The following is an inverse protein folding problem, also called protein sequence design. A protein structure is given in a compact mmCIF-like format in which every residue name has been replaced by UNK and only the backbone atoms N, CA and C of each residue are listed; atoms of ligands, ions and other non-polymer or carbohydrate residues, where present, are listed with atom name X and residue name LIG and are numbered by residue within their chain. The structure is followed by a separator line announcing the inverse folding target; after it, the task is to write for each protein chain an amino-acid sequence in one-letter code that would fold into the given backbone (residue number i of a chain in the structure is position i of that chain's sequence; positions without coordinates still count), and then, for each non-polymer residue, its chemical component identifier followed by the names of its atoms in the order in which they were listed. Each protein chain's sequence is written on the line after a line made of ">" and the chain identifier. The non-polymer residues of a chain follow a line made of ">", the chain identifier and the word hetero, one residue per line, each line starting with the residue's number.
data_IF_123315847441
#
_entry.id   IF_123315847441
#
_cell.length_a   1.000
_cell.length_b   1.000
_cell.length_c   1.000
_cell.angle_alpha   90.00
_cell.angle_beta   90.00
_cell.angle_gamma   90.00
#
_symmetry.space_group_name_H-M   'P 1'
#
loop_
_entity.id
_entity.type
_entity.pdbx_description
1 polymer ?
#
# COMPACT_ATOMS: atom_id res chain seq x y z
N UNK A 1 -8.84 -4.52 -1.04
CA UNK A 1 -7.54 -4.02 -1.64
C UNK A 1 -6.72 -3.28 -0.22
N UNK A 2 -5.44 -3.17 -0.43
CA UNK A 2 -4.73 -2.76 1.11
C UNK A 2 -4.11 -2.02 0.31
N UNK A 3 -3.41 -0.91 1.09
CA UNK A 3 -2.20 0.04 1.03
C UNK A 3 -1.70 -0.39 2.00
N UNK A 4 -0.92 -0.79 2.32
CA UNK A 4 0.61 -1.00 3.69
C UNK A 4 1.52 0.35 2.82
N UNK A 5 1.65 0.87 3.74
CA UNK A 5 2.36 2.68 4.22
C UNK A 5 3.05 2.57 5.62
N UNK A 6 3.95 3.64 6.01
CA UNK A 6 4.69 4.43 7.08
C UNK A 6 4.72 5.63 7.23
N UNK A 7 4.61 6.56 8.26
CA UNK A 7 4.74 7.70 8.46
C UNK A 7 5.38 8.78 7.64
N UNK A 8 6.73 8.13 7.57
CA UNK A 8 7.81 8.81 7.40
C UNK A 8 8.15 8.11 5.55
N UNK A 9 7.28 7.89 5.04
CA UNK A 9 7.62 7.62 3.49
C UNK A 9 6.79 8.52 2.34
N UNK A 10 7.84 8.80 1.62
CA UNK A 10 7.43 10.22 0.60
C UNK A 10 6.65 9.77 -0.23
N UNK A 11 7.23 8.12 -0.56
CA UNK A 11 6.29 7.54 -2.30
C UNK A 11 5.15 7.12 -2.11
N UNK A 12 4.90 7.38 -0.62
CA UNK A 12 3.62 6.79 0.17
C UNK A 12 2.52 7.90 0.10
N UNK A 13 3.23 9.10 0.58
CA UNK A 13 2.38 10.22 0.39
C UNK A 13 2.27 10.81 -1.05
N UNK A 14 2.87 10.12 -1.73
CA UNK A 14 2.69 10.72 -3.82
C UNK A 14 1.14 9.88 -3.60
N UNK A 15 1.16 8.41 -3.19
CA UNK A 15 0.16 8.16 -3.64
C UNK A 15 -1.50 8.48 -2.99
N UNK A 16 -1.08 9.14 -1.51
CA UNK A 16 -2.25 9.13 -0.81
C UNK A 16 -3.04 10.32 -1.12
N UNK A 17 -2.16 11.60 -1.39
CA UNK A 17 -2.28 12.52 -2.46
C UNK A 17 -2.93 12.81 -3.23
N UNK A 18 -2.70 11.75 -4.29
CA UNK A 18 -3.34 11.60 -5.83
C UNK A 18 -4.60 11.48 -6.11
N UNK A 19 -4.82 9.98 -4.60
CA UNK A 19 -6.07 9.19 -5.10
C UNK A 19 -6.94 9.41 -3.38
N UNK A 20 -8.20 9.18 -3.63
CA UNK A 20 -8.88 9.18 -2.33
C UNK A 20 -9.13 7.66 -2.08
N UNK A 21 -8.45 7.25 -1.77
CA UNK A 21 -8.32 5.88 -0.86
C UNK A 21 -9.47 5.39 -0.14
N UNK A 22 -10.23 6.38 0.18
CA UNK A 22 -11.46 5.94 1.14
C UNK A 22 -12.71 5.49 0.11
N UNK A 23 -12.84 6.38 -0.62
CA UNK A 23 -13.28 6.44 -2.03
C UNK A 23 -13.18 5.28 -2.94
N UNK A 24 -12.14 4.86 -2.71
CA UNK A 24 -11.77 3.61 -3.94
C UNK A 24 -11.82 1.88 -3.69
N UNK A 25 -12.07 2.52 -2.02
CA UNK A 25 -12.15 1.49 -1.52
C UNK A 25 -10.96 0.37 -0.82
N UNK A 26 -9.85 1.35 -0.79
CA UNK A 26 -8.68 1.17 -0.45
C UNK A 26 -8.72 1.32 0.89
N UNK A 27 -8.14 0.03 1.94
CA UNK A 27 -7.89 0.17 3.24
C UNK A 27 -5.92 0.30 3.50
N UNK A 28 -6.21 1.65 4.02
CA UNK A 28 -4.62 2.48 4.31
C UNK A 28 -4.22 1.29 6.27
N UNK A 29 -2.77 0.76 5.70
CA UNK A 29 -2.32 0.58 6.79
C UNK A 29 -1.39 1.14 7.05
N UNK A 30 -0.70 0.70 8.39
CA UNK A 30 0.34 2.15 8.70
C UNK A 30 1.35 1.18 9.66
N UNK A 31 2.78 0.48 8.19
CA UNK A 31 3.45 0.01 9.40
C UNK A 31 4.20 1.10 10.96
N UNK A 32 4.15 0.51 11.83
CA UNK A 32 4.03 1.36 12.64
C UNK A 32 4.56 -0.16 14.18
N UNK A 33 6.24 0.08 14.56
CA UNK A 33 6.06 -0.72 15.96
C UNK A 33 5.50 -0.84 16.99
N UNK A 34 4.27 0.16 17.26
CA UNK A 34 2.98 -0.09 18.08
C UNK A 34 1.75 -0.48 17.15
N UNK A 35 1.91 -1.00 15.69
CA UNK A 35 0.82 -1.38 15.16
C UNK A 35 0.73 -2.73 14.60
N UNK A 36 0.90 -3.61 15.65
CA UNK A 36 0.81 -5.02 15.40
C UNK A 36 0.10 -5.70 14.59
N UNK A 37 -0.76 -5.52 14.33
CA UNK A 37 -2.19 -5.81 13.61
C UNK A 37 -1.59 -5.40 11.92
N UNK A 38 -1.37 -4.69 11.82
CA UNK A 38 -0.69 -4.15 10.43
C UNK A 38 0.97 -4.89 10.38
N UNK A 39 1.39 -5.49 10.60
CA UNK A 39 2.58 -5.87 10.73
C UNK A 39 2.42 -7.38 10.64
N UNK A 40 1.35 -7.98 11.40
CA UNK A 40 0.62 -9.39 11.17
C UNK A 40 0.16 -9.56 9.97
N UNK A 41 -0.88 -8.46 9.42
CA UNK A 41 -1.71 -8.43 8.11
C UNK A 41 -0.27 -8.66 6.85
N UNK A 42 0.72 -7.63 7.02
CA UNK A 42 2.27 -7.90 6.12
C UNK A 42 2.44 -9.16 6.41
N UNK A 43 2.91 -9.91 7.18
CA UNK A 43 3.84 -11.06 7.32
C UNK A 43 2.62 -12.04 6.80
N UNK A 44 1.48 -12.00 7.09
CA UNK A 44 0.61 -12.84 6.66
C UNK A 44 0.63 -13.27 4.70
N UNK A 45 1.13 -12.08 4.82
CA UNK A 45 1.56 -11.68 2.82
C UNK A 45 2.60 -12.54 2.66
N UNK A 46 3.49 -12.19 3.21
CA UNK A 46 5.33 -13.09 3.33
C UNK A 46 5.73 -11.48 2.46
N UNK A 47 5.21 -10.34 3.28
CA UNK A 47 5.74 -8.81 2.45
C UNK A 47 6.77 -7.91 3.21
N UNK A 48 7.28 -9.32 4.28
CA UNK A 48 7.84 -8.37 5.43
C UNK A 48 9.45 -7.97 5.19
N UNK A 49 9.71 -8.78 4.11
CA UNK A 49 11.37 -8.01 3.27
C UNK A 49 10.96 -7.11 2.37
N UNK A 50 10.20 -7.70 1.57
CA UNK A 50 9.61 -6.64 0.57
C UNK A 50 9.35 -5.06 0.86
N UNK A 51 8.95 -4.95 2.09
CA UNK A 51 8.30 -3.85 3.00
C UNK A 51 9.90 -3.00 3.74
N UNK A 52 10.67 -3.84 3.70
CA UNK A 52 12.06 -3.45 4.36
C UNK A 52 13.10 -2.60 3.19
N UNK A 53 12.68 -3.20 1.89
CA UNK A 53 13.34 -2.41 0.63
C UNK A 53 12.77 -1.33 0.08
N UNK A 54 11.03 -1.86 -0.06
CA UNK A 54 10.60 -0.76 -1.10
C UNK A 54 8.59 -0.89 -0.39
N UNK A 55 8.66 0.92 -0.39
CA UNK A 55 6.76 1.02 0.11
C UNK A 55 6.89 2.01 -0.76
N UNK A 56 5.59 2.36 -1.04
CA UNK A 56 4.20 1.78 -0.60
C UNK A 56 4.03 0.03 -1.10
N UNK A 57 3.07 -0.59 -0.27
CA UNK A 57 3.12 -1.67 -1.14
C UNK A 57 1.16 -1.72 -1.01
N UNK A 58 1.04 -2.11 -2.26
CA UNK A 58 -0.33 -2.28 -2.43
C UNK A 58 -1.07 -4.01 -2.86
N UNK A 59 -2.01 -4.47 -1.70
CA UNK A 59 -2.45 -5.68 -2.33
C UNK A 59 -3.46 -6.40 -2.84
N UNK A 60 -3.57 -6.42 -4.11
CA UNK A 60 -4.88 -6.65 -4.38
C UNK A 60 -5.67 -8.10 -3.94
N UNK A 61 -7.29 -7.66 -4.34
CA UNK A 61 -7.53 -8.86 -3.90
C UNK A 61 -7.76 -10.01 -4.38
N UNK A 62 -7.07 -10.29 -4.94
CA UNK A 62 -6.71 -11.77 -5.61
C UNK A 62 -4.74 -12.11 -5.01
N UNK A 63 -4.69 -11.34 -3.46
CA UNK A 63 -3.57 -11.44 -3.23
C UNK A 63 -2.12 -11.52 -3.78
N UNK A 64 -2.72 -10.42 -4.98
CA UNK A 64 -1.19 -9.83 -5.39
C UNK A 64 -0.52 -8.64 -4.92
N UNK A 65 0.65 -8.29 -5.09
CA UNK A 65 1.48 -7.43 -4.81
C UNK A 65 1.85 -6.56 -5.69
N UNK A 66 1.71 -5.26 -5.85
CA UNK A 66 2.42 -4.25 -6.58
C UNK A 66 2.92 -3.20 -5.36
N UNK A 67 4.65 -3.14 -5.70
CA UNK A 67 5.51 -2.53 -4.43
C UNK A 67 5.52 -1.49 -5.56
N UNK A 68 5.76 -0.07 -4.76
CA UNK A 68 6.52 1.12 -4.91
C UNK A 68 5.67 1.86 -5.66
N UNK A 69 6.00 3.32 -5.96
CA UNK A 69 4.44 4.36 -5.86
C UNK A 69 4.18 4.30 -7.10
N UNK A 70 5.16 4.04 -8.16
CA UNK A 70 5.12 3.95 -9.78
C UNK A 70 4.12 3.08 -10.33
N UNK A 71 4.33 1.83 -10.06
CA UNK A 71 3.50 0.52 -10.27
C UNK A 71 2.06 0.68 -9.18
N UNK A 72 1.73 1.29 -8.42
CA UNK A 72 0.79 1.23 -7.77
C UNK A 72 -0.27 2.54 -8.40
N UNK A 73 0.23 3.44 -9.18
CA UNK A 73 0.00 4.92 -9.12
C UNK A 73 -0.62 4.50 -11.12
N UNK A 74 0.13 3.31 -11.74
CA UNK A 74 -0.64 2.90 -13.23
C UNK A 74 -1.33 2.23 -12.88
N UNK A 75 -1.37 1.06 -12.09
CA UNK A 75 -2.40 0.49 -11.74
C UNK A 75 -4.00 1.20 -11.50
N UNK A 76 -3.53 1.71 -10.77
CA UNK A 76 -5.19 3.21 -9.91
C UNK A 76 -5.42 3.84 -11.18
N UNK A 77 -4.83 4.82 -11.65
CA UNK A 77 -4.97 5.26 -12.86
C UNK A 77 -5.69 4.39 -13.89
N UNK A 78 -4.97 3.57 -14.45
CA UNK A 78 -5.83 2.51 -15.21
C UNK A 78 -7.45 2.04 -15.48
N UNK A 79 -7.39 1.66 -13.22
CA UNK A 79 -8.76 1.17 -13.00
C UNK A 79 -10.10 1.95 -12.78
N UNK A 80 -9.18 3.38 -12.44
CA UNK A 80 -10.36 4.78 -11.68
C UNK A 80 -10.26 6.13 -12.30
N UNK A 81 -9.02 5.84 -13.22
CA UNK A 81 -8.79 7.40 -13.78
C UNK A 81 -9.80 7.19 -15.04
N UNK A 82 -10.55 8.38 -15.15
CA UNK A 82 -11.37 8.64 -16.71
C UNK A 82 -10.29 8.90 -17.44
#
# INVERSE_FOLDING_TARGET
>A
MTLFTKAECQKCHYIKERFDLHALGIREEVLAEDNAEALAHLAWHELVETAQKELPILVLDDNTALVGAIPIKQYLSRRYGN
#
